data_IF_285466274816
#
_entry.id   IF_285466274816
#
_cell.length_a   1.000
_cell.length_b   1.000
_cell.length_c   1.000
_cell.angle_alpha   90.00
_cell.angle_beta   90.00
_cell.angle_gamma   90.00
#
_symmetry.space_group_name_H-M   'P 1'
#
loop_
_entity.id
_entity.type
_entity.pdbx_description
1 polymer ?
#
# COMPACT_ATOMS: atom_id res chain seq x y z
N UNK A 1 0.70 22.47 -27.84
CA UNK A 1 -0.01 22.22 -26.83
C UNK A 1 -0.32 21.04 -25.94
N UNK A 2 0.08 20.89 -24.83
CA UNK A 2 0.12 19.66 -24.31
C UNK A 2 -1.73 19.22 -23.76
N UNK A 3 -1.90 17.80 -24.07
CA UNK A 3 -3.31 17.66 -24.24
C UNK A 3 -3.62 17.63 -23.11
N UNK A 4 -4.76 17.75 -22.69
CA UNK A 4 -5.45 17.94 -21.27
C UNK A 4 -5.91 16.23 -20.81
N UNK A 5 -5.69 15.59 -21.81
CA UNK A 5 -6.42 13.98 -21.78
C UNK A 5 -5.52 12.94 -21.83
N UNK A 6 -5.39 12.33 -20.64
CA UNK A 6 -4.87 11.02 -20.63
C UNK A 6 -4.69 10.21 -21.57
N UNK A 7 -4.06 9.49 -22.94
CA UNK A 7 -4.20 8.53 -23.67
C UNK A 7 -3.39 7.34 -23.60
N UNK A 8 -4.74 6.12 -23.18
CA UNK A 8 -3.69 5.23 -22.75
C UNK A 8 -4.18 3.87 -23.63
N UNK A 9 -2.89 3.32 -23.24
CA UNK A 9 -2.19 2.27 -25.00
C UNK A 9 -3.19 1.27 -24.21
N UNK A 10 -3.78 1.01 -25.47
CA UNK A 10 -5.29 -0.65 -25.28
C UNK A 10 -5.94 -1.39 -24.33
N UNK A 11 -5.23 -1.03 -22.82
CA UNK A 11 -5.52 -1.52 -21.25
C UNK A 11 -4.27 -1.01 -20.37
N UNK A 12 -5.06 -1.07 -19.34
CA UNK A 12 -5.06 -0.79 -17.72
C UNK A 12 -5.30 -1.87 -17.16
N UNK A 13 -4.23 -1.45 -16.24
CA UNK A 13 -4.28 -2.77 -15.05
C UNK A 13 -4.82 -2.25 -13.91
N UNK A 14 -5.24 -2.27 -12.63
CA UNK A 14 -5.38 -2.22 -11.53
C UNK A 14 -5.57 -3.01 -10.43
N UNK A 15 -4.59 -3.10 -9.41
CA UNK A 15 -4.76 -4.26 -8.43
C UNK A 15 -5.44 -3.66 -6.93
N UNK A 16 -6.19 -4.71 -6.89
CA UNK A 16 -6.74 -4.41 -5.38
C UNK A 16 -6.81 -5.23 -4.78
N UNK A 17 -6.30 -5.69 -3.41
CA UNK A 17 -5.75 -6.60 -2.55
C UNK A 17 -6.52 -6.14 -1.42
N UNK A 18 -7.24 -7.19 -0.81
CA UNK A 18 -7.82 -6.88 0.80
C UNK A 18 -7.77 -8.06 1.46
N UNK A 19 -7.38 -8.11 3.05
CA UNK A 19 -7.44 -9.38 3.78
C UNK A 19 -8.85 -10.50 3.85
N UNK A 20 -9.94 -9.02 3.39
CA UNK A 20 -11.11 -10.19 3.33
C UNK A 20 -11.37 -10.39 2.05
N UNK A 21 -11.79 -11.62 1.86
CA UNK A 21 -11.96 -12.47 0.73
C UNK A 21 -13.28 -12.22 0.26
N UNK A 22 -14.40 -11.74 0.80
CA UNK A 22 -15.73 -11.64 0.65
C UNK A 22 -15.97 -9.66 -0.03
N UNK A 23 -14.89 -9.48 0.30
CA UNK A 23 -15.17 -7.93 0.02
C UNK A 23 -14.40 -8.06 -1.25
N UNK A 24 -13.37 -8.99 -1.81
CA UNK A 24 -12.75 -9.01 -3.17
C UNK A 24 -13.17 -9.45 -4.07
N UNK A 25 -14.33 -10.38 -3.79
CA UNK A 25 -15.63 -11.13 -4.42
C UNK A 25 -16.29 -10.33 -4.79
N UNK A 26 -17.36 -9.40 -3.67
CA UNK A 26 -17.86 -8.69 -4.27
C UNK A 26 -17.76 -7.38 -5.22
N UNK A 27 -16.33 -6.95 -4.90
CA UNK A 27 -15.81 -6.20 -5.82
C UNK A 27 -15.75 -6.89 -6.78
N UNK A 28 -15.39 -7.76 -7.29
CA UNK A 28 -14.95 -8.07 -8.59
C UNK A 28 -16.42 -8.18 -9.35
N UNK A 29 -17.24 -8.96 -8.48
CA UNK A 29 -18.69 -9.30 -8.99
C UNK A 29 -19.35 -8.02 -9.32
N UNK A 30 -18.98 -6.75 -8.43
CA UNK A 30 -19.86 -5.40 -8.64
C UNK A 30 -19.39 -5.25 -9.61
N UNK A 31 -18.16 -5.10 -10.02
CA UNK A 31 -17.82 -4.41 -11.29
C UNK A 31 -17.66 -4.79 -12.37
N UNK A 32 -17.69 -6.81 -12.96
CA UNK A 32 -17.94 -7.15 -13.58
C UNK A 32 -18.98 -6.94 -14.66
N UNK A 33 -19.06 -6.86 -15.79
CA UNK A 33 -19.70 -6.38 -16.93
C UNK A 33 -19.99 -4.50 -17.16
N UNK A 34 -19.47 -3.93 -16.10
CA UNK A 34 -19.79 -2.85 -15.73
C UNK A 34 -18.75 -1.94 -16.97
N UNK A 35 -19.24 -0.66 -17.05
CA UNK A 35 -18.49 0.28 -17.60
C UNK A 35 -17.91 1.56 -16.42
N UNK A 36 -16.57 1.69 -16.24
CA UNK A 36 -16.40 2.26 -14.93
C UNK A 36 -15.71 3.70 -15.68
N UNK A 37 -16.26 4.99 -14.65
CA UNK A 37 -15.91 6.02 -15.55
C UNK A 37 -14.28 6.31 -14.25
N UNK A 38 -13.05 6.75 -15.06
CA UNK A 38 -12.02 6.93 -14.16
C UNK A 38 -11.54 8.38 -15.20
N UNK A 39 -11.34 9.29 -14.36
CA UNK A 39 -11.32 10.84 -15.02
C UNK A 39 -12.46 11.20 -15.77
N UNK A 40 -12.04 11.58 -16.33
CA UNK A 40 -12.38 11.69 -18.03
C UNK A 40 -13.18 10.58 -19.30
N UNK A 41 -12.34 9.44 -18.83
CA UNK A 41 -12.11 8.39 -19.50
C UNK A 41 -13.43 7.15 -19.11
N UNK A 42 -14.30 6.83 -19.90
CA UNK A 42 -14.81 5.29 -19.75
C UNK A 42 -14.37 4.21 -20.14
N UNK A 43 -14.27 2.82 -19.68
CA UNK A 43 -13.30 2.00 -19.35
C UNK A 43 -13.97 0.46 -19.15
N UNK A 44 -14.36 0.17 -20.12
CA UNK A 44 -15.16 -1.55 -19.89
C UNK A 44 -14.00 -2.49 -18.95
N UNK A 45 -14.38 -3.37 -18.58
CA UNK A 45 -13.67 -4.33 -17.77
C UNK A 45 -13.67 -6.01 -18.54
N UNK A 46 -12.75 -5.11 -19.20
CA UNK A 46 -12.00 -6.66 -20.08
C UNK A 46 -11.88 -7.78 -19.46
N UNK A 47 -11.08 -8.14 -18.02
CA UNK A 47 -10.73 -9.12 -17.44
C UNK A 47 -10.87 -9.06 -15.79
N UNK A 48 -11.35 -10.07 -15.34
CA UNK A 48 -10.29 -10.19 -13.25
C UNK A 48 -10.10 -11.05 -13.22
N UNK A 49 -8.41 -11.18 -12.87
CA UNK A 49 -7.71 -12.14 -12.52
C UNK A 49 -7.79 -12.29 -10.79
N UNK A 50 -7.96 -13.40 -10.14
CA UNK A 50 -7.61 -13.47 -8.76
C UNK A 50 -6.47 -13.96 -8.88
N UNK A 51 -5.77 -13.37 -7.61
CA UNK A 51 -3.94 -13.98 -7.32
C UNK A 51 -4.29 -13.97 -5.79
N UNK A 52 -4.09 -15.43 -5.22
CA UNK A 52 -3.85 -15.41 -3.87
C UNK A 52 -2.24 -15.80 -3.52
N UNK A 53 -2.02 -14.40 -2.71
CA UNK A 53 -0.38 -14.83 -2.57
C UNK A 53 -0.25 -15.30 -1.09
N UNK A 54 0.50 -16.46 -0.98
CA UNK A 54 0.99 -17.03 0.45
C UNK A 54 2.51 -16.44 0.69
N UNK A 55 2.89 -15.82 2.22
CA UNK A 55 4.16 -15.69 2.36
C UNK A 55 4.32 -16.98 3.36
N UNK A 56 5.47 -17.69 2.31
CA UNK A 56 6.11 -18.95 2.81
C UNK A 56 7.23 -18.73 3.66
N UNK A 57 7.89 -17.76 3.81
CA UNK A 57 9.03 -17.39 4.68
C UNK A 57 8.97 -16.21 5.31
N UNK A 58 10.19 -16.58 6.07
CA UNK A 58 9.99 -15.03 7.34
C UNK A 58 11.17 -14.06 6.69
N UNK A 59 11.64 -14.18 5.48
CA UNK A 59 12.46 -13.51 4.78
C UNK A 59 11.94 -13.12 3.11
N UNK A 60 11.76 -11.85 2.80
CA UNK A 60 10.85 -11.71 1.67
C UNK A 60 11.51 -10.70 0.97
N UNK A 61 11.18 -10.75 -0.51
CA UNK A 61 11.10 -9.32 -1.26
C UNK A 61 9.71 -8.89 -1.91
N UNK A 62 9.16 -7.77 -1.43
CA UNK A 62 8.16 -6.74 -1.87
C UNK A 62 8.59 -5.91 -2.92
N UNK A 63 7.75 -6.50 -3.99
CA UNK A 63 7.39 -5.00 -4.76
C UNK A 63 6.31 -4.03 -4.31
N UNK A 64 6.55 -2.70 -3.80
CA UNK A 64 5.75 -1.84 -3.87
C UNK A 64 4.95 -1.68 -5.75
N UNK A 65 3.33 -1.75 -5.44
CA UNK A 65 2.59 -1.29 -6.30
C UNK A 65 2.00 0.22 -6.35
N UNK A 66 1.88 0.49 -5.27
CA UNK A 66 1.27 2.06 -4.55
C UNK A 66 2.52 2.64 -3.43
N UNK A 67 2.52 4.04 -3.93
CA UNK A 67 3.63 4.78 -2.63
C UNK A 67 3.10 3.84 -1.48
N UNK A 68 4.21 4.00 -0.40
CA UNK A 68 4.08 3.37 1.14
C UNK A 68 3.99 4.49 1.96
N UNK A 69 3.06 4.91 2.59
CA UNK A 69 3.07 5.95 3.08
C UNK A 69 3.15 5.58 4.64
N UNK A 70 4.15 6.44 5.35
CA UNK A 70 4.99 6.43 6.84
C UNK A 70 4.78 7.97 7.50
N UNK A 71 4.22 8.12 8.34
CA UNK A 71 4.26 9.76 8.80
C UNK A 71 3.81 9.51 9.94
N UNK A 72 4.31 10.95 10.84
CA UNK A 72 4.00 10.93 11.98
C UNK A 72 3.58 12.47 12.42
N UNK A 73 2.98 13.11 13.44
CA UNK A 73 2.72 14.33 13.96
C UNK A 73 3.29 14.61 14.64
N UNK A 74 4.40 15.69 14.52
CA UNK A 74 5.21 16.38 15.18
C UNK A 74 4.80 17.84 15.64
N UNK A 75 5.15 18.21 16.86
CA UNK A 75 4.82 19.09 17.56
C UNK A 75 5.99 20.73 16.54
N UNK A 76 6.08 21.94 16.03
CA UNK A 76 6.85 22.70 15.80
C UNK A 76 7.29 23.15 17.87
N UNK A 77 8.27 23.65 17.17
CA UNK A 77 8.74 24.98 18.40
C UNK A 77 7.35 26.29 18.80
N UNK A 78 6.75 26.38 17.46
CA UNK A 78 5.87 27.22 18.01
C UNK A 78 4.21 26.51 18.60
N UNK A 79 4.15 25.39 18.19
CA UNK A 79 2.86 24.58 18.84
C UNK A 79 2.30 24.16 17.70
N UNK A 80 2.28 24.37 16.59
CA UNK A 80 1.25 23.82 15.59
C UNK A 80 1.78 22.61 15.09
N UNK A 81 0.96 21.90 14.53
CA UNK A 81 1.03 20.20 14.16
C UNK A 81 1.57 20.35 12.77
N UNK A 82 2.83 19.70 12.46
CA UNK A 82 3.05 19.20 11.56
C UNK A 82 3.39 18.02 11.40
N UNK A 83 2.88 17.40 9.91
CA UNK A 83 2.83 16.23 9.39
C UNK A 83 4.29 16.15 8.71
N UNK A 84 5.21 14.88 9.51
CA UNK A 84 6.42 14.11 8.94
C UNK A 84 6.06 12.91 8.39
N UNK A 85 6.93 12.67 7.24
CA UNK A 85 6.80 11.90 5.97
C UNK A 85 7.86 11.05 5.98
N UNK A 86 8.26 9.76 6.18
CA UNK A 86 9.28 9.29 6.34
C UNK A 86 9.71 8.35 5.43
N UNK A 87 11.04 8.16 4.14
CA UNK A 87 11.13 7.34 3.68
C UNK A 87 12.04 5.79 4.00
N UNK A 88 11.51 4.52 3.19
CA UNK A 88 12.45 3.02 3.37
C UNK A 88 13.88 3.95 3.55
N UNK A 89 14.39 2.84 4.03
CA UNK A 89 15.70 3.33 5.05
C UNK A 89 15.56 4.21 6.46
N UNK A 90 15.13 5.00 6.76
CA UNK A 90 14.70 5.44 7.69
C UNK A 90 14.28 4.66 9.14
N UNK A 91 14.35 4.91 10.31
CA UNK A 91 14.56 4.01 11.69
C UNK A 91 13.08 4.37 11.94
N UNK A 92 12.37 5.34 11.94
CA UNK A 92 11.32 5.93 12.20
C UNK A 92 10.01 5.43 10.86
N UNK A 93 9.92 5.17 9.27
CA UNK A 93 10.14 4.06 8.55
C UNK A 93 9.63 2.90 8.79
N UNK A 94 10.80 2.30 9.27
CA UNK A 94 10.41 0.74 9.98
C UNK A 94 9.70 0.49 10.97
N UNK A 95 10.07 1.47 11.66
CA UNK A 95 8.90 1.28 13.15
C UNK A 95 7.93 1.66 12.86
N UNK A 96 7.28 2.75 11.81
CA UNK A 96 5.86 2.62 11.74
C UNK A 96 4.71 2.01 10.55
N UNK A 97 5.78 1.59 10.23
CA UNK A 97 5.05 0.53 9.15
C UNK A 97 5.20 -0.76 9.77
N UNK A 98 6.41 -1.05 11.32
CA UNK A 98 5.69 -2.23 11.72
C UNK A 98 5.10 -2.58 12.99
N UNK A 99 5.05 -0.84 13.21
CA UNK A 99 3.31 -1.10 14.19
C UNK A 99 2.28 -0.76 13.40
N UNK A 100 2.29 -0.56 12.13
CA UNK A 100 0.87 -0.24 11.83
C UNK A 100 0.40 -2.01 10.93
N UNK A 101 1.68 -2.44 10.73
CA UNK A 101 1.54 -4.24 10.79
C UNK A 101 0.33 -4.74 11.82
N UNK A 102 1.44 -4.66 13.08
CA UNK A 102 0.81 -5.02 14.07
C UNK A 102 -0.62 -4.94 14.73
N UNK A 103 -0.98 -3.15 14.39
CA UNK A 103 -2.29 -2.90 14.56
C UNK A 103 -3.02 -3.11 13.33
N UNK A 104 -2.88 -4.00 12.26
CA UNK A 104 -3.62 -4.52 11.23
C UNK A 104 -4.16 -5.55 11.81
N UNK A 105 -2.73 -6.40 12.11
CA UNK A 105 -3.17 -8.19 12.47
C UNK A 105 -4.07 -8.09 13.42
N UNK A 106 -4.33 -7.12 14.17
CA UNK A 106 -4.77 -7.47 15.51
C UNK A 106 -6.58 -6.80 15.50
N UNK A 107 -6.50 -5.85 14.46
CA UNK A 107 -7.73 -5.50 13.92
C UNK A 107 -8.48 -6.85 12.97
N UNK A 108 -7.82 -7.29 11.92
CA UNK A 108 -7.99 -7.97 10.93
C UNK A 108 -8.36 -9.62 12.01
N UNK A 109 -7.18 -10.20 12.44
CA UNK A 109 -6.96 -11.95 12.76
C UNK A 109 -7.85 -11.65 14.23
N UNK A 110 -8.12 -10.58 15.05
CA UNK A 110 -8.64 -10.43 16.51
C UNK A 110 -7.78 -11.21 17.58
N UNK A 111 -6.51 -11.52 17.14
CA UNK A 111 -5.58 -12.44 17.98
C UNK A 111 -4.60 -11.18 18.07
N UNK A 112 -3.13 -11.20 19.58
CA UNK A 112 -2.54 -10.66 19.93
C UNK A 112 -1.11 -10.95 18.56
N UNK A 113 -0.98 -9.88 17.89
CA UNK A 113 0.23 -10.17 17.00
C UNK A 113 1.66 -11.24 17.09
N UNK A 114 2.30 -11.95 16.79
CA UNK A 114 3.20 -12.76 16.75
C UNK A 114 4.49 -11.36 17.55
N UNK A 115 5.08 -12.05 18.37
CA UNK A 115 6.24 -11.58 18.95
C UNK A 115 7.19 -11.67 17.74
N UNK A 116 8.59 -10.82 18.03
CA UNK A 116 9.69 -10.95 16.76
C UNK A 116 9.54 -9.31 16.09
N UNK A 117 10.67 -9.27 16.06
CA UNK A 117 11.26 -7.91 14.92
C UNK A 117 11.26 -7.60 13.71
N UNK A 118 10.49 -6.60 13.08
CA UNK A 118 10.16 -6.77 11.72
C UNK A 118 11.06 -6.03 10.71
N UNK A 119 12.06 -6.10 10.27
CA UNK A 119 13.14 -5.79 9.72
C UNK A 119 12.79 -5.26 8.13
N UNK A 120 12.89 -3.51 7.80
CA UNK A 120 12.35 -3.63 6.37
C UNK A 120 13.60 -2.61 5.96
N UNK A 121 14.51 -2.98 4.58
CA UNK A 121 15.45 -2.58 4.17
C UNK A 121 15.10 -2.43 2.62
N UNK A 122 15.35 -1.49 2.13
CA UNK A 122 15.32 -1.05 0.71
C UNK A 122 16.30 -1.68 -0.28
N UNK A 123 15.93 -2.11 -1.24
CA UNK A 123 17.39 -2.84 -2.11
C UNK A 123 17.63 -1.94 -3.11
N UNK A 124 16.70 -0.49 -3.61
CA UNK A 124 17.46 0.14 -3.82
C UNK A 124 17.16 1.57 -3.85
N UNK A 125 17.28 2.42 -4.23
CA UNK A 125 16.73 4.11 -3.48
C UNK A 125 15.25 4.06 -3.66
N UNK A 126 14.77 4.66 -2.80
CA UNK A 126 13.24 5.35 -2.84
C UNK A 126 12.68 6.36 -3.66
N UNK A 127 11.70 5.86 -4.58
CA UNK A 127 11.31 6.67 -5.34
C UNK A 127 10.42 7.81 -4.65
N UNK A 128 10.40 8.84 -4.64
CA UNK A 128 9.39 9.60 -3.83
C UNK A 128 8.35 9.91 -4.77
N UNK A 129 6.96 9.82 -4.31
CA UNK A 129 5.63 10.39 -5.09
C UNK A 129 4.85 11.15 -3.99
N UNK A 130 4.77 12.47 -4.82
CA UNK A 130 4.25 13.62 -4.17
C UNK A 130 2.70 13.21 -4.60
N UNK A 131 1.46 13.13 -3.58
CA UNK A 131 -0.13 12.92 -4.48
C UNK A 131 -0.60 14.29 -3.28
N UNK A 132 -1.16 14.63 -4.17
CA UNK A 132 -2.07 16.11 -3.87
C UNK A 132 -3.24 14.96 -3.40
N UNK A 133 -4.35 15.03 -2.20
CA UNK A 133 -5.53 14.48 -2.07
C UNK A 133 -6.16 15.51 -1.14
N UNK A 134 -7.41 15.91 -1.86
CA UNK A 134 -8.00 17.18 -1.60
C UNK A 134 -7.33 18.54 -1.28
N UNK A 135 -6.78 19.10 -0.45
CA UNK A 135 -6.24 19.88 0.64
C UNK A 135 -4.72 19.40 0.65
N UNK A 136 -4.86 18.17 0.69
CA UNK A 136 -3.15 17.70 1.65
C UNK A 136 -2.36 17.01 0.74
N UNK A 137 -1.10 17.49 1.02
CA UNK A 137 0.46 16.81 0.43
C UNK A 137 0.56 15.74 0.85
N UNK A 138 0.64 14.26 0.69
CA UNK A 138 0.56 13.17 0.76
C UNK A 138 2.30 12.50 0.26
N UNK A 139 3.11 12.48 1.14
CA UNK A 139 4.39 11.96 0.49
C UNK A 139 4.35 10.23 0.80
N UNK A 140 5.00 9.66 0.03
CA UNK A 140 5.05 8.22 -0.28
C UNK A 140 5.92 7.63 -1.01
N UNK A 141 6.31 6.49 -0.81
CA UNK A 141 7.59 5.79 -1.49
C UNK A 141 7.35 4.55 -2.45
N UNK A 142 7.90 4.08 -3.15
CA UNK A 142 8.55 3.12 -3.91
C UNK A 142 9.71 2.48 -4.03
N UNK A 143 9.65 1.26 -3.75
CA UNK A 143 10.96 0.73 -4.23
C UNK A 143 10.55 -1.07 -3.72
N UNK A 144 11.55 -2.00 -4.20
CA UNK A 144 12.04 -3.10 -3.66
C UNK A 144 12.39 -2.99 -2.07
N UNK A 145 11.34 -4.12 -1.68
CA UNK A 145 11.66 -3.83 -0.40
C UNK A 145 12.25 -5.29 0.58
N UNK A 146 13.09 -5.57 1.11
CA UNK A 146 13.40 -6.95 1.77
C UNK A 146 13.05 -6.81 3.02
N UNK A 147 12.29 -7.57 3.55
CA UNK A 147 11.26 -7.53 4.55
C UNK A 147 11.48 -9.03 5.60
N UNK A 148 11.68 -8.85 6.75
CA UNK A 148 12.45 -10.09 7.49
C UNK A 148 11.87 -9.81 8.76
N UNK A 149 10.77 -11.31 9.41
CA UNK A 149 9.83 -10.48 10.47
C UNK A 149 8.91 -11.82 10.14
N UNK A 150 8.12 -12.05 11.54
CA UNK A 150 6.80 -12.91 11.55
C UNK A 150 6.37 -12.92 10.25
N UNK A 151 6.16 -14.17 9.42
CA UNK A 151 5.54 -14.14 8.35
C UNK A 151 4.41 -13.69 8.40
N UNK A 152 3.40 -14.02 9.47
CA UNK A 152 2.00 -13.74 9.75
C UNK A 152 1.94 -11.75 9.40
N UNK A 153 2.78 -11.11 10.53
CA UNK A 153 2.79 -9.61 9.74
C UNK A 153 3.10 -9.21 8.34
N UNK A 154 3.92 -10.14 7.67
CA UNK A 154 4.60 -9.91 6.54
C UNK A 154 3.00 -10.52 5.56
N UNK A 155 2.21 -10.98 6.04
CA UNK A 155 1.28 -11.31 4.70
C UNK A 155 0.08 -10.61 5.06
N UNK A 156 -0.33 -9.73 6.54
CA UNK A 156 -0.91 -8.91 6.68
C UNK A 156 -0.17 -7.90 5.55
N UNK A 157 0.64 -7.46 5.53
CA UNK A 157 1.29 -6.19 4.58
C UNK A 157 0.96 -6.72 2.68
N UNK A 158 0.84 -7.81 2.57
CA UNK A 158 0.54 -8.22 1.28
C UNK A 158 -0.92 -8.29 0.84
N UNK A 159 -1.65 -8.76 2.14
CA UNK A 159 -2.52 -8.75 2.07
C UNK A 159 -3.75 -7.02 2.12
N UNK A 160 -3.21 -6.75 3.32
CA UNK A 160 -3.86 -5.11 3.21
C UNK A 160 -2.97 -3.44 2.92
N UNK A 161 -1.66 -3.61 2.83
CA UNK A 161 -0.73 -3.28 2.51
C UNK A 161 0.25 -3.03 3.47
N UNK A 162 0.98 -2.16 2.92
CA UNK A 162 2.11 -1.49 3.84
C UNK A 162 1.74 -0.36 4.29
N UNK A 163 2.17 0.11 5.28
CA UNK A 163 1.89 1.60 6.29
C UNK A 163 0.56 2.18 6.29
N UNK A 164 0.46 3.55 6.22
CA UNK A 164 -0.82 4.12 6.13
C UNK A 164 -2.03 4.40 4.93
N UNK A 165 -2.90 4.69 5.16
CA UNK A 165 -3.98 5.16 3.98
C UNK A 165 -4.06 4.10 2.95
N UNK A 166 -4.21 2.94 2.91
CA UNK A 166 -4.16 1.82 2.13
C UNK A 166 -5.23 1.89 1.51
N UNK A 167 -6.68 2.06 1.88
CA UNK A 167 -8.07 2.62 1.25
C UNK A 167 -8.07 3.81 0.68
N UNK A 168 -7.29 4.85 0.45
CA UNK A 168 -6.65 5.88 -0.40
C UNK A 168 -5.79 5.16 -1.94
N UNK A 169 -5.69 4.25 -1.76
CA UNK A 169 -4.74 3.53 -2.68
C UNK A 169 -3.34 3.82 -2.56
N UNK A 170 -2.54 3.31 -1.00
CA UNK A 170 -1.72 3.51 -0.87
C UNK A 170 -1.34 1.98 -0.37
N UNK A 171 -0.02 1.80 -0.46
CA UNK A 171 1.12 0.62 -0.02
C UNK A 171 0.76 -0.39 -0.45
N UNK A 172 0.28 -0.74 -1.52
CA UNK A 172 -0.08 -1.91 -2.02
C UNK A 172 1.05 -2.61 -2.57
N UNK A 173 1.07 -3.82 -2.43
CA UNK A 173 2.92 -4.25 -2.42
C UNK A 173 2.37 -6.28 -3.08
N UNK A 174 3.21 -6.70 -3.77
CA UNK A 174 3.28 -8.31 -4.19
C UNK A 174 4.47 -8.44 -3.83
N UNK A 175 4.53 -10.33 -3.36
CA UNK A 175 5.42 -10.65 -3.35
C UNK A 175 6.33 -10.62 -4.97
N UNK A 176 7.86 -10.88 -4.39
CA UNK A 176 8.44 -10.76 -5.78
C UNK A 176 9.18 -12.05 -5.55
#
# INVERSE_FOLDING_TARGET
>A
SIPDHFVFMDKITIEISSPLTDFCESFANGIFKKTIRMGSNMLDVASIKIDNQTVNSENVILYALSPIVAHSTLLRTDGRKYTCFFQPGEEDFRRIVAENLRKKYRAYINEEPPAGEIVIRPLQTPRQHIVKYKEFIIKGYTCRLQITGPKELIQVGVDAGLGCKNSQGFGCVRLG
#
